data_IF_195000532604
#
_entry.id   IF_195000532604
#
_cell.length_a   1.000
_cell.length_b   1.000
_cell.length_c   1.000
_cell.angle_alpha   90.00
_cell.angle_beta   90.00
_cell.angle_gamma   90.00
#
_symmetry.space_group_name_H-M   'P 1'
#
loop_
_entity.id
_entity.type
_entity.pdbx_description
1 polymer ?
#
# COMPACT_ATOMS: atom_id res chain seq x y z
N UNK A 1 -8.40 13.84 16.87
CA UNK A 1 -7.84 13.68 15.55
C UNK A 1 -8.10 12.33 14.76
N UNK A 2 -8.81 12.36 13.53
CA UNK A 2 -8.68 10.98 13.16
C UNK A 2 -8.37 10.18 12.25
N UNK A 3 -6.44 9.84 13.22
CA UNK A 3 -5.40 9.45 12.05
C UNK A 3 -5.06 8.94 12.51
N UNK A 4 -5.45 8.03 13.94
CA UNK A 4 -4.85 6.74 14.09
C UNK A 4 -5.52 5.81 15.05
N UNK A 5 -5.55 4.98 14.26
CA UNK A 5 -6.26 3.62 15.29
C UNK A 5 -6.02 3.33 17.08
N UNK A 6 -6.78 3.15 17.42
CA UNK A 6 -6.43 3.15 18.86
C UNK A 6 -5.53 1.95 18.73
N UNK A 7 -4.26 2.10 19.33
CA UNK A 7 -3.31 0.44 19.33
C UNK A 7 -3.20 0.24 20.71
N UNK A 8 -3.58 -1.30 20.45
CA UNK A 8 -3.79 -1.77 21.78
C UNK A 8 -2.06 -2.46 22.16
N UNK A 9 -1.37 -2.37 21.30
CA UNK A 9 -0.31 -3.78 20.56
C UNK A 9 1.10 -2.63 20.79
N UNK A 10 1.03 -1.24 20.75
CA UNK A 10 2.34 -0.53 20.91
C UNK A 10 2.53 0.64 19.41
N UNK A 11 3.26 1.08 19.10
CA UNK A 11 3.57 1.81 17.58
C UNK A 11 3.10 1.03 16.44
N UNK A 12 2.74 1.77 15.60
CA UNK A 12 1.91 1.18 14.46
C UNK A 12 3.71 0.82 13.43
N UNK A 13 4.05 -0.16 12.75
CA UNK A 13 5.38 -0.30 12.52
C UNK A 13 6.00 0.66 11.43
N UNK A 14 4.94 1.87 10.65
CA UNK A 14 5.48 2.46 9.68
C UNK A 14 5.81 3.80 10.60
N UNK A 15 5.31 4.25 11.85
CA UNK A 15 5.94 5.22 12.57
C UNK A 15 6.96 4.62 13.68
N UNK A 16 7.50 3.47 13.29
CA UNK A 16 8.67 2.71 14.19
C UNK A 16 9.36 2.99 13.23
N UNK A 17 9.26 2.39 12.27
CA UNK A 17 10.42 2.40 11.63
C UNK A 17 11.12 4.10 10.69
N UNK A 18 10.00 4.60 10.53
CA UNK A 18 10.22 6.05 10.80
C UNK A 18 11.43 6.81 12.00
N UNK A 19 10.14 6.75 13.18
CA UNK A 19 11.49 7.08 14.18
C UNK A 19 13.15 6.50 14.01
N UNK A 20 13.27 5.01 14.09
CA UNK A 20 14.01 4.18 14.05
C UNK A 20 15.23 5.03 13.38
N UNK A 21 14.86 5.50 11.93
CA UNK A 21 15.38 5.94 11.02
C UNK A 21 15.85 7.69 11.15
N UNK A 22 14.98 8.41 12.33
CA UNK A 22 15.52 9.03 12.91
C UNK A 22 16.42 9.23 13.96
N UNK A 23 16.20 8.44 14.91
CA UNK A 23 16.87 8.32 15.99
C UNK A 23 18.59 8.65 15.26
N UNK A 24 18.96 7.00 14.39
CA UNK A 24 20.07 6.72 13.47
C UNK A 24 20.24 7.79 13.05
N UNK A 25 19.89 8.85 13.05
CA UNK A 25 20.61 10.21 12.09
C UNK A 25 20.44 10.24 10.33
N UNK A 26 19.68 8.82 9.78
CA UNK A 26 19.63 8.73 8.51
C UNK A 26 18.77 9.66 7.87
N UNK A 27 18.90 10.07 6.63
CA UNK A 27 18.22 10.51 5.68
C UNK A 27 16.77 10.48 5.35
N UNK A 28 15.49 10.79 5.74
CA UNK A 28 14.46 10.03 5.51
C UNK A 28 13.66 11.27 4.18
N UNK A 29 13.50 9.85 3.33
CA UNK A 29 12.51 10.87 2.06
C UNK A 29 11.30 9.76 1.95
N UNK A 30 10.15 11.15 1.31
CA UNK A 30 8.95 10.73 0.89
C UNK A 30 8.95 10.06 -0.27
N UNK A 31 8.10 8.97 -0.48
CA UNK A 31 8.24 8.58 -1.86
C UNK A 31 6.45 9.21 -2.38
N UNK A 32 5.83 9.58 -0.94
CA UNK A 32 4.51 10.31 -1.13
C UNK A 32 4.02 11.41 -0.25
N UNK A 33 3.44 12.26 -0.92
CA UNK A 33 2.57 13.26 0.79
C UNK A 33 1.73 12.99 0.88
N UNK A 34 0.98 13.37 2.04
CA UNK A 34 -0.35 13.66 2.44
C UNK A 34 -1.07 13.48 1.67
N UNK A 35 -0.92 15.37 0.62
CA UNK A 35 -1.61 15.66 -0.44
C UNK A 35 -1.89 14.74 -1.63
N UNK A 36 -0.84 13.98 -2.19
CA UNK A 36 -0.84 13.17 -2.89
C UNK A 36 -2.35 11.88 -2.57
N UNK A 37 -1.92 11.33 -1.80
CA UNK A 37 -2.51 10.31 -1.28
C UNK A 37 -4.40 9.97 -1.08
N UNK A 38 -4.45 11.70 -0.48
CA UNK A 38 -5.77 12.05 -0.28
C UNK A 38 -6.65 12.69 -1.70
N UNK A 39 -5.43 13.12 -2.60
CA UNK A 39 -5.45 13.80 -3.90
C UNK A 39 -6.31 12.79 -4.70
N UNK A 40 -5.68 11.34 -4.52
CA UNK A 40 -6.41 10.37 -4.93
C UNK A 40 -8.09 10.12 -5.55
N UNK A 41 -8.30 10.70 -4.16
CA UNK A 41 -10.05 10.62 -3.77
C UNK A 41 -10.86 11.56 -5.11
N UNK A 42 -9.81 13.19 -4.23
CA UNK A 42 -10.34 14.40 -5.42
C UNK A 42 -10.18 14.28 -7.10
N UNK A 43 -9.40 13.49 -7.36
CA UNK A 43 -9.35 13.05 -8.72
C UNK A 43 -10.42 12.09 -9.12
N UNK A 44 -11.58 11.41 -8.41
CA UNK A 44 -12.32 10.67 -8.78
C UNK A 44 -13.87 11.43 -9.00
N UNK A 45 -14.67 11.48 -10.01
CA UNK A 45 -15.89 11.65 -10.20
C UNK A 45 -16.66 11.52 -8.48
N UNK A 46 -17.66 12.51 -8.37
CA UNK A 46 -18.46 12.89 -7.19
C UNK A 46 -18.99 11.30 -7.00
N UNK A 47 -19.83 10.75 -8.25
CA UNK A 47 -20.89 9.49 -8.37
C UNK A 47 -19.39 8.23 -8.25
N UNK A 48 -18.63 8.18 -8.48
CA UNK A 48 -17.69 6.93 -8.00
C UNK A 48 -17.27 7.06 -6.44
N UNK A 49 -16.72 8.55 -5.88
CA UNK A 49 -16.64 8.36 -4.62
C UNK A 49 -17.82 7.71 -3.59
N UNK A 50 -19.11 8.01 -4.19
CA UNK A 50 -20.12 8.07 -3.51
C UNK A 50 -20.52 6.13 -3.42
N UNK A 51 -20.64 5.70 -4.72
CA UNK A 51 -20.39 4.21 -5.06
C UNK A 51 -19.36 3.49 -3.91
N UNK A 52 -18.23 4.52 -4.08
CA UNK A 52 -17.06 3.80 -2.58
C UNK A 52 -17.00 3.80 -1.56
N UNK A 53 -18.00 4.90 -0.93
CA UNK A 53 -18.37 5.02 0.26
C UNK A 53 -19.54 4.24 0.83
N UNK A 54 -20.74 4.10 -0.25
CA UNK A 54 -21.67 3.37 -0.04
C UNK A 54 -21.11 1.62 0.20
N UNK A 55 -20.26 1.41 -0.47
CA UNK A 55 -19.22 -0.13 -0.62
C UNK A 55 -18.49 -0.32 0.65
N UNK A 56 -17.81 0.74 1.24
CA UNK A 56 -16.92 0.51 2.37
C UNK A 56 -18.43 0.37 3.83
N UNK A 57 -19.64 1.03 3.59
CA UNK A 57 -20.44 1.07 4.73
C UNK A 57 -20.88 -0.34 4.49
N UNK A 58 -21.35 -0.79 3.60
CA UNK A 58 -21.61 -2.38 3.03
C UNK A 58 -21.02 -3.60 3.86
N UNK A 59 -19.84 -3.10 3.23
CA UNK A 59 -18.50 -4.24 3.68
C UNK A 59 -18.08 -4.05 5.19
N UNK A 60 -18.49 -3.02 5.62
CA UNK A 60 -17.98 -2.56 7.28
C UNK A 60 -18.24 -3.52 8.12
N UNK A 61 -19.30 -4.55 8.11
CA UNK A 61 -19.51 -5.73 9.20
C UNK A 61 -18.36 -7.20 9.10
N UNK A 62 -17.22 -7.08 7.14
CA UNK A 62 -16.39 -7.70 7.20
C UNK A 62 -14.89 -7.35 7.45
N UNK A 63 -14.81 -6.15 7.44
CA UNK A 63 -13.58 -5.43 7.93
C UNK A 63 -12.28 -6.18 8.71
N UNK A 64 -13.08 -7.05 9.82
CA UNK A 64 -12.25 -7.42 11.12
C UNK A 64 -12.17 -8.70 10.66
N UNK A 65 -12.72 -9.73 9.64
CA UNK A 65 -12.47 -10.58 9.58
C UNK A 65 -11.21 -10.64 8.65
N UNK A 66 -11.50 -9.71 7.20
CA UNK A 66 -10.46 -9.19 6.16
C UNK A 66 -9.25 -8.78 6.87
N UNK A 67 -9.13 -8.00 7.89
CA UNK A 67 -7.81 -7.33 8.51
C UNK A 67 -7.19 -9.00 9.30
N UNK A 68 -7.92 -9.67 9.57
CA UNK A 68 -7.53 -10.80 10.59
C UNK A 68 -6.76 -11.59 9.69
N UNK A 69 -6.90 -11.79 8.27
CA UNK A 69 -6.82 -12.46 7.49
C UNK A 69 -5.66 -11.73 6.86
N UNK A 70 -5.71 -11.15 6.65
CA UNK A 70 -4.14 -10.11 6.03
C UNK A 70 -3.10 -10.37 7.08
N UNK A 71 -3.54 -9.22 8.11
CA UNK A 71 -2.54 -9.67 9.67
C UNK A 71 -1.74 -11.16 9.28
N UNK A 72 -2.53 -12.26 9.15
CA UNK A 72 -1.82 -13.62 9.07
C UNK A 72 -1.27 -13.63 8.17
N UNK A 73 -1.71 -13.44 6.97
CA UNK A 73 -0.71 -13.83 5.84
C UNK A 73 0.46 -12.90 5.72
N UNK A 74 0.78 -11.90 6.69
CA UNK A 74 1.75 -10.73 6.71
C UNK A 74 3.01 -10.92 7.34
N UNK A 75 2.40 -11.93 8.75
CA UNK A 75 2.93 -12.61 9.54
C UNK A 75 3.87 -13.64 9.20
N UNK A 76 3.12 -14.46 8.23
CA UNK A 76 3.88 -15.53 7.33
C UNK A 76 4.03 -15.06 5.91
N UNK A 77 4.18 -14.25 5.93
CA UNK A 77 5.18 -13.79 4.93
C UNK A 77 4.63 -14.17 3.61
N UNK A 78 3.49 -14.40 3.46
CA UNK A 78 2.50 -14.70 2.58
C UNK A 78 2.35 -13.64 1.53
N UNK A 79 2.99 -13.47 0.54
CA UNK A 79 2.31 -11.78 -0.32
C UNK A 79 1.54 -13.22 -1.12
N UNK A 80 1.27 -14.17 -1.68
CA UNK A 80 0.29 -14.59 -2.65
C UNK A 80 -0.31 -14.45 -2.15
N UNK A 81 -1.38 -14.85 -0.63
CA UNK A 81 -2.56 -14.85 -0.11
C UNK A 81 -2.51 -13.21 0.30
N UNK A 82 -2.06 -12.65 0.58
CA UNK A 82 -2.73 -11.10 0.31
C UNK A 82 -3.12 -10.89 -0.19
N UNK A 83 -2.18 -10.67 -1.88
CA UNK A 83 -2.95 -10.87 -2.88
C UNK A 83 -4.03 -11.42 -3.36
N UNK A 84 -3.99 -12.59 -2.69
CA UNK A 84 -5.40 -13.63 -2.79
C UNK A 84 -6.78 -12.99 -2.15
N UNK A 85 -6.64 -12.45 -1.12
CA UNK A 85 -7.33 -11.64 -0.01
C UNK A 85 -8.18 -10.58 -0.36
N UNK A 86 -6.80 -9.77 -1.40
CA UNK A 86 -7.33 -8.41 -2.12
C UNK A 86 -7.94 -8.46 -3.21
N UNK A 87 -7.38 -9.66 -4.16
CA UNK A 87 -8.74 -9.96 -5.30
C UNK A 87 -10.02 -10.77 -4.92
N UNK A 88 -10.16 -11.28 -3.73
CA UNK A 88 -11.53 -12.11 -3.68
C UNK A 88 -12.49 -10.62 -2.92
N UNK A 89 -11.68 -9.32 -2.16
CA UNK A 89 -12.48 -8.53 -1.63
C UNK A 89 -12.89 -7.91 -3.05
N UNK A 90 -12.27 -7.10 -3.91
CA UNK A 90 -12.38 -6.71 -5.13
C UNK A 90 -13.25 -7.26 -6.27
N UNK A 91 -13.39 -8.72 -5.82
CA UNK A 91 -14.25 -9.16 -6.95
C UNK A 91 -16.11 -8.97 -6.53
N UNK A 92 -16.33 -8.47 -5.40
CA UNK A 92 -17.16 -8.35 -4.57
C UNK A 92 -17.96 -7.10 -4.52
N UNK A 93 -16.72 -6.37 -5.71
CA UNK A 93 -17.15 -4.86 -5.94
C UNK A 93 -17.92 -4.64 -6.67
N UNK A 94 -18.41 -3.39 -7.43
CA UNK A 94 -19.11 -2.73 -8.36
C UNK A 94 -17.96 -2.73 -9.08
N UNK A 95 -17.89 -3.07 -10.23
CA UNK A 95 -16.55 -2.81 -11.37
C UNK A 95 -16.14 -1.83 -11.42
N UNK A 96 -16.31 -0.36 -11.69
CA UNK A 96 -16.01 0.58 -11.78
C UNK A 96 -15.20 0.97 -10.11
N UNK A 97 -16.04 0.56 -9.09
CA UNK A 97 -15.11 0.91 -7.68
C UNK A 97 -13.72 -0.09 -7.74
N UNK A 98 -13.79 -1.77 -8.12
CA UNK A 98 -12.67 -2.43 -8.17
C UNK A 98 -11.52 -1.64 -9.08
N UNK A 99 -12.02 -1.16 -10.28
CA UNK A 99 -11.09 -0.91 -11.18
C UNK A 99 -10.31 0.69 -10.72
N UNK A 100 -11.05 1.68 -10.11
CA UNK A 100 -10.89 2.85 -10.00
C UNK A 100 -9.74 2.60 -8.66
N UNK A 101 -10.20 1.55 -7.54
CA UNK A 101 -9.04 1.30 -7.09
C UNK A 101 -7.46 0.60 -7.06
N UNK A 102 -7.93 -0.05 -8.14
CA UNK A 102 -6.47 -0.67 -8.64
C UNK A 102 -5.95 0.24 -9.63
N UNK A 103 -6.56 1.13 -10.40
CA UNK A 103 -6.14 2.36 -10.97
C UNK A 103 -5.44 3.48 -10.04
N UNK A 104 -6.04 4.21 -9.21
CA UNK A 104 -5.72 5.26 -8.56
C UNK A 104 -4.95 5.12 -6.90
N UNK A 105 -5.55 3.77 -6.58
CA UNK A 105 -4.86 3.34 -5.39
C UNK A 105 -3.72 2.84 -5.19
N UNK A 106 -3.59 1.80 -6.37
CA UNK A 106 -2.57 0.75 -6.49
C UNK A 106 -1.40 1.13 -7.57
N UNK A 107 -2.21 1.23 -8.65
CA UNK A 107 -0.97 1.24 -9.56
C UNK A 107 0.03 2.56 -9.81
N UNK A 108 -1.04 3.66 -10.10
CA UNK A 108 -0.37 4.73 -10.67
C UNK A 108 0.37 5.35 -9.29
N UNK A 109 0.14 5.09 -8.11
CA UNK A 109 0.94 4.68 -7.20
C UNK A 109 2.20 4.09 -6.58
N UNK A 110 2.32 2.98 -7.58
CA UNK A 110 3.36 2.21 -7.50
C UNK A 110 4.34 2.95 -8.53
N UNK A 111 3.85 3.49 -10.00
CA UNK A 111 4.31 4.34 -10.91
C UNK A 111 5.41 5.41 -10.07
N UNK A 112 4.35 6.02 -9.23
CA UNK A 112 5.25 7.17 -8.74
C UNK A 112 6.47 7.25 -8.09
N UNK A 113 5.98 5.82 -6.57
CA UNK A 113 6.72 5.70 -5.71
C UNK A 113 8.41 4.88 -6.67
N UNK A 114 7.69 4.18 -7.33
CA UNK A 114 9.08 3.91 -8.60
C UNK A 114 10.06 4.70 -8.69
N UNK A 115 9.37 5.90 -9.57
CA UNK A 115 9.92 7.11 -10.16
C UNK A 115 10.75 7.66 -8.96
N UNK A 116 10.47 7.57 -7.79
CA UNK A 116 10.85 8.59 -7.09
C UNK A 116 11.67 7.85 -5.92
N UNK A 117 11.69 6.55 -5.58
CA UNK A 117 13.00 5.55 -5.33
C UNK A 117 14.03 5.27 -6.37
N UNK A 118 14.31 5.72 -7.31
CA UNK A 118 14.97 5.05 -8.27
C UNK A 118 16.25 6.36 -7.91
N UNK A 119 16.34 7.37 -7.25
CA UNK A 119 17.98 8.10 -7.32
C UNK A 119 18.55 7.74 -5.59
N UNK A 120 17.51 7.19 -5.23
CA UNK A 120 17.75 6.42 -3.93
C UNK A 120 18.38 4.83 -3.81
N UNK A 121 18.12 4.22 -5.01
CA UNK A 121 18.30 3.49 -5.11
C UNK A 121 19.68 3.27 -5.82
N UNK A 122 20.54 4.49 -6.89
CA UNK A 122 21.53 4.58 -7.71
C UNK A 122 22.45 4.68 -6.86
N UNK A 123 22.19 5.74 -5.51
CA UNK A 123 23.16 5.98 -4.30
C UNK A 123 23.59 4.74 -3.65
N UNK A 124 22.63 3.69 -3.86
CA UNK A 124 22.73 2.57 -3.14
C UNK A 124 22.22 2.39 -1.48
N UNK A 125 23.01 1.05 -0.87
CA UNK A 125 22.20 1.16 0.83
C UNK A 125 21.11 1.91 0.95
N UNK A 126 19.65 1.58 0.11
CA UNK A 126 18.62 2.31 0.53
C UNK A 126 17.90 1.37 1.51
N UNK A 127 17.26 1.62 2.22
CA UNK A 127 15.93 1.44 3.50
C UNK A 127 14.36 1.72 1.94
N UNK A 128 14.01 0.94 1.50
CA UNK A 128 12.42 1.36 1.24
C UNK A 128 11.32 0.65 2.10
N UNK A 129 10.30 1.18 2.74
CA UNK A 129 9.51 1.10 3.15
C UNK A 129 7.74 1.54 2.52
N UNK A 130 6.97 0.04 2.00
CA UNK A 130 6.22 0.31 1.33
C UNK A 130 4.85 -0.70 2.01
N UNK A 131 3.83 -0.10 1.66
CA UNK A 131 2.24 -1.28 2.33
C UNK A 131 2.91 -2.44 1.33
N UNK A 132 2.25 -3.87 2.01
CA UNK A 132 2.38 -4.90 1.33
C UNK A 132 1.42 -5.06 -0.08
N UNK A 133 0.63 -4.63 -0.42
CA UNK A 133 -0.60 -4.52 -0.93
C UNK A 133 0.42 -3.92 -2.66
N UNK A 134 1.33 -2.98 -2.35
CA UNK A 134 2.20 -2.09 -3.61
C UNK A 134 2.75 -3.35 -3.65
N UNK A 135 3.35 -4.35 -3.62
CA UNK A 135 4.18 -5.08 -3.73
C UNK A 135 4.04 -6.35 -4.94
N UNK A 136 2.67 -6.95 -4.89
CA UNK A 136 2.63 -7.95 -5.82
C UNK A 136 1.74 -7.61 -6.93
N UNK A 137 1.61 -8.39 -7.65
CA UNK A 137 1.40 -8.33 -9.29
C UNK A 137 2.32 -7.96 -10.07
N UNK A 138 1.86 -7.75 -11.75
CA UNK A 138 2.01 -7.00 -12.72
C UNK A 138 2.52 -5.56 -12.64
N UNK A 139 1.94 -5.08 -12.12
CA UNK A 139 1.24 -3.34 -11.65
C UNK A 139 2.44 -3.51 -10.33
N UNK A 140 3.03 -4.01 -9.36
CA UNK A 140 3.19 -4.50 -8.54
C UNK A 140 5.26 -4.36 -8.85
N UNK A 141 5.88 -2.73 -7.23
CA UNK A 141 6.59 -3.08 -7.72
C UNK A 141 8.00 -3.67 -7.16
N UNK A 142 7.40 -5.14 -7.08
CA UNK A 142 8.40 -6.41 -7.28
C UNK A 142 8.84 -6.84 -8.51
N UNK A 143 7.89 -6.28 -9.64
CA UNK A 143 7.63 -6.55 -10.84
C UNK A 143 8.38 -5.75 -11.74
N UNK A 144 7.73 -4.44 -11.80
CA UNK A 144 8.44 -3.00 -11.73
C UNK A 144 9.83 -3.33 -12.04
N UNK A 145 10.38 -3.06 -10.41
CA UNK A 145 11.70 -3.22 -10.39
C UNK A 145 12.56 -4.29 -11.41
N UNK A 146 12.49 -5.39 -11.79
CA UNK A 146 12.73 -6.15 -12.03
C UNK A 146 12.62 -5.89 -13.72
N UNK A 147 11.56 -5.04 -14.08
CA UNK A 147 11.99 -4.39 -15.93
C UNK A 147 12.70 -3.83 -15.53
N UNK A 148 12.88 -3.10 -14.33
CA UNK A 148 14.19 -1.91 -14.53
C UNK A 148 15.50 -2.56 -14.18
N UNK A 149 15.60 -4.09 -14.33
CA UNK A 149 17.08 -4.34 -14.37
C UNK A 149 17.68 -4.92 -12.49
N UNK A 150 16.91 -4.18 -11.57
CA UNK A 150 16.98 -4.62 -10.97
C UNK A 150 16.97 -6.26 -10.24
N UNK A 151 18.01 -6.89 -9.96
CA UNK A 151 17.71 -8.19 -8.80
C UNK A 151 16.94 -8.19 -7.35
N UNK A 152 16.00 -8.87 -7.63
CA UNK A 152 15.20 -9.09 -6.49
C UNK A 152 14.61 -10.68 -5.92
N UNK A 153 15.65 -10.57 -4.65
CA UNK A 153 15.22 -11.70 -3.50
C UNK A 153 14.54 -11.48 -2.40
N UNK A 154 14.02 -12.12 -1.71
CA UNK A 154 13.79 -12.35 -0.84
C UNK A 154 14.70 -12.48 0.39
N UNK A 155 15.10 -11.76 1.55
CA UNK A 155 15.42 -11.72 2.58
C UNK A 155 15.06 -12.43 3.92
N UNK A 156 15.06 -13.67 4.41
CA UNK A 156 14.55 -13.92 5.41
C UNK A 156 15.56 -14.32 6.42
#
# INVERSE_FOLDING_TARGET
>A
TLSLPRTSTGQVLDMQLYNDAVMQGKRVYGLETVREQVGVLDGMSEKLQIKMLQSAVQQYPELDGIIARLIDAYLQRDLAAMQRISEETLSREDRSVARAFLSEVVNKRNHRMLQRMQPRLHEGNAFIAVGALHLPGEEGLLHLLRQQGYRVTAVY
#
